data_IF_780324382124
#
_entry.id   IF_780324382124
#
_cell.length_a   1.000
_cell.length_b   1.000
_cell.length_c   1.000
_cell.angle_alpha   90.00
_cell.angle_beta   90.00
_cell.angle_gamma   90.00
#
_symmetry.space_group_name_H-M   'P 1'
#
loop_
_entity.id
_entity.type
_entity.pdbx_description
1 polymer ?
#
# COMPACT_ATOMS: atom_id res chain seq x y z
N UNK A 1 -9.76 58.36 6.92
CA UNK A 1 -8.56 57.46 6.14
C UNK A 1 -7.96 56.75 7.15
N UNK A 2 -7.05 57.72 8.50
CA UNK A 2 -6.45 56.68 9.42
C UNK A 2 -7.47 55.84 10.09
N UNK A 3 -8.31 56.61 11.02
CA UNK A 3 -9.17 55.73 11.83
C UNK A 3 -9.65 54.29 10.85
N UNK A 4 -9.61 54.18 9.45
CA UNK A 4 -10.24 53.18 8.40
C UNK A 4 -8.95 52.16 8.65
N UNK A 5 -8.03 52.88 8.62
CA UNK A 5 -6.56 52.02 8.55
C UNK A 5 -6.52 51.41 9.81
N UNK A 6 -6.84 51.95 11.25
CA UNK A 6 -6.90 51.45 12.43
C UNK A 6 -7.83 50.36 12.75
N UNK A 7 -9.25 50.26 12.11
CA UNK A 7 -10.07 49.62 12.43
C UNK A 7 -9.53 48.19 11.83
N UNK A 8 -9.13 48.34 10.31
CA UNK A 8 -8.35 47.30 9.40
C UNK A 8 -6.99 46.33 10.51
N UNK A 9 -6.51 46.91 10.80
CA UNK A 9 -5.55 47.33 11.81
C UNK A 9 -6.54 45.92 13.02
N UNK A 10 -6.89 46.37 13.50
CA UNK A 10 -7.65 45.67 14.76
C UNK A 10 -8.50 44.64 14.75
N UNK A 11 -9.03 44.44 13.54
CA UNK A 11 -9.46 43.49 12.72
C UNK A 11 -8.41 42.34 12.30
N UNK A 12 -7.81 42.63 11.61
CA UNK A 12 -6.64 41.77 11.25
C UNK A 12 -5.80 41.36 13.00
N UNK A 13 -5.63 42.23 13.53
CA UNK A 13 -5.16 41.33 15.15
C UNK A 13 -6.18 40.60 15.71
N UNK A 14 -7.32 40.85 15.64
CA UNK A 14 -8.42 40.15 16.43
C UNK A 14 -8.20 38.42 15.27
N UNK A 15 -8.20 38.73 14.31
CA UNK A 15 -8.14 37.53 13.50
C UNK A 15 -7.35 36.64 13.59
N UNK A 16 -5.55 36.99 14.16
CA UNK A 16 -4.37 36.31 14.26
C UNK A 16 -4.85 36.27 15.24
N UNK A 17 -5.20 36.80 16.44
CA UNK A 17 -5.40 36.25 17.90
C UNK A 17 -6.30 34.94 17.63
N UNK A 18 -7.72 34.94 17.18
CA UNK A 18 -8.48 34.07 16.81
C UNK A 18 -7.89 32.96 16.48
N UNK A 19 -7.10 32.85 15.34
CA UNK A 19 -6.71 31.79 14.74
C UNK A 19 -5.30 31.00 15.47
N UNK A 20 -4.64 31.83 16.03
CA UNK A 20 -3.41 31.02 16.85
C UNK A 20 -4.20 30.56 18.37
N UNK A 21 -5.59 30.87 18.55
CA UNK A 21 -5.86 30.67 20.06
C UNK A 21 -6.80 29.46 19.66
N UNK A 22 -7.25 29.10 18.55
CA UNK A 22 -8.11 27.86 18.11
C UNK A 22 -7.28 27.09 17.69
N UNK A 23 -5.88 27.26 16.94
CA UNK A 23 -4.63 26.66 16.55
C UNK A 23 -4.27 26.07 17.52
N UNK A 24 -3.82 26.61 18.80
CA UNK A 24 -3.44 26.39 19.93
C UNK A 24 -4.97 24.89 20.66
N UNK A 25 -5.65 24.91 20.62
CA UNK A 25 -6.88 24.67 21.10
C UNK A 25 -6.98 22.92 20.36
N UNK A 26 -6.99 23.00 19.31
CA UNK A 26 -6.76 22.14 18.24
C UNK A 26 -5.64 21.39 17.94
N UNK A 27 -4.36 21.98 18.56
CA UNK A 27 -3.18 21.30 18.42
C UNK A 27 -2.30 21.27 16.84
N UNK A 28 -3.61 21.91 15.94
CA UNK A 28 -3.04 22.44 14.21
C UNK A 28 -2.05 23.26 14.06
N UNK A 29 -1.32 23.25 13.18
CA UNK A 29 -0.07 24.09 13.20
C UNK A 29 -1.05 24.65 12.09
N UNK A 30 -0.39 26.61 11.77
CA UNK A 30 -1.59 27.53 11.76
C UNK A 30 -0.80 27.75 9.63
N UNK A 31 -0.10 26.82 9.81
CA UNK A 31 0.06 26.50 8.13
C UNK A 31 -0.60 25.90 7.30
N UNK A 32 -1.63 25.09 7.74
CA UNK A 32 -2.43 24.19 7.10
C UNK A 32 -3.23 24.93 6.04
N UNK A 33 -3.39 24.54 4.68
CA UNK A 33 -3.89 25.32 3.33
C UNK A 33 -5.81 25.05 3.99
N UNK A 34 -5.70 24.02 4.32
CA UNK A 34 -7.26 23.74 4.62
C UNK A 34 -7.99 24.94 5.10
N UNK A 35 -6.93 25.63 6.11
CA UNK A 35 -7.36 26.45 7.57
C UNK A 35 -7.55 27.98 6.81
N UNK A 36 -6.29 27.89 5.88
CA UNK A 36 -6.61 29.33 5.27
C UNK A 36 -7.97 29.21 4.13
N UNK A 37 -8.43 28.17 3.69
CA UNK A 37 -9.21 28.25 2.76
C UNK A 37 -11.03 28.46 3.46
N UNK A 38 -11.20 28.07 4.65
CA UNK A 38 -12.24 28.12 5.97
C UNK A 38 -12.08 29.94 6.37
N UNK A 39 -10.98 30.04 6.69
CA UNK A 39 -10.72 31.51 7.53
C UNK A 39 -11.06 32.66 6.74
N UNK A 40 -10.78 32.71 5.35
CA UNK A 40 -11.09 33.25 4.17
C UNK A 40 -12.70 33.75 4.07
N UNK A 41 -12.92 32.32 3.61
CA UNK A 41 -14.51 32.65 3.91
C UNK A 41 -15.30 33.03 4.83
N UNK A 42 -14.86 32.64 5.92
CA UNK A 42 -15.54 33.36 6.88
C UNK A 42 -15.55 34.62 7.42
N UNK A 43 -14.37 35.35 7.18
CA UNK A 43 -13.58 36.62 6.80
C UNK A 43 -14.84 37.61 5.48
N UNK A 44 -14.38 36.96 4.53
CA UNK A 44 -15.07 37.65 3.31
C UNK A 44 -17.00 37.82 3.82
N UNK A 45 -17.61 36.61 4.69
CA UNK A 45 -19.12 37.11 4.79
C UNK A 45 -18.98 38.56 5.73
N UNK A 46 -17.78 38.17 6.62
CA UNK A 46 -18.26 39.36 8.00
C UNK A 46 -17.57 40.64 7.54
N UNK A 47 -16.46 40.63 6.09
CA UNK A 47 -16.14 41.64 5.74
C UNK A 47 -17.22 42.83 4.77
N UNK A 48 -18.12 41.76 4.03
CA UNK A 48 -19.61 42.02 3.47
C UNK A 48 -20.45 42.34 3.99
N UNK A 49 -20.84 41.71 5.20
CA UNK A 49 -21.88 42.54 6.42
C UNK A 49 -21.40 44.00 6.41
N UNK A 50 -20.10 44.03 7.05
CA UNK A 50 -19.56 45.45 7.67
C UNK A 50 -19.35 46.46 6.65
N UNK A 51 -18.89 46.18 5.21
CA UNK A 51 -19.29 47.28 4.37
C UNK A 51 -20.91 47.57 3.39
N UNK A 52 -21.69 46.50 3.99
CA UNK A 52 -22.85 46.46 3.60
C UNK A 52 -23.91 47.93 4.90
N UNK A 53 -23.24 47.86 5.75
CA UNK A 53 -23.57 48.57 6.94
C UNK A 53 -22.81 49.83 6.58
N UNK A 54 -22.08 50.26 6.15
CA UNK A 54 -21.03 51.24 6.21
C UNK A 54 -21.92 52.14 4.80
N UNK A 55 -22.66 50.96 3.67
CA UNK A 55 -23.05 51.86 2.77
C UNK A 55 -24.67 51.76 3.23
N UNK A 56 -25.20 52.37 4.14
CA UNK A 56 -26.18 53.02 4.03
C UNK A 56 -26.06 54.31 4.59
N UNK A 57 -24.60 54.66 5.24
CA UNK A 57 -24.11 56.33 5.68
C UNK A 57 -23.81 56.52 4.98
N UNK A 58 -23.05 57.01 3.34
CA UNK A 58 -22.32 57.43 2.75
C UNK A 58 -23.40 58.00 1.70
N UNK A 59 -23.07 59.31 1.17
CA UNK A 59 -23.64 59.91 0.05
C UNK A 59 -23.58 59.75 -1.32
N UNK A 60 -24.66 59.32 -2.47
CA UNK A 60 -24.86 58.82 -3.56
C UNK A 60 -23.56 58.92 -4.58
N UNK A 61 -23.05 60.05 -4.92
CA UNK A 61 -21.70 60.01 -5.21
C UNK A 61 -20.69 59.09 -4.86
N UNK A 62 -20.14 58.93 -3.68
CA UNK A 62 -18.88 58.20 -3.01
C UNK A 62 -19.44 56.57 -3.01
N UNK A 63 -20.53 56.38 -3.51
CA UNK A 63 -21.27 55.13 -3.52
C UNK A 63 -20.39 54.43 -5.11
N UNK A 64 -20.53 54.58 -5.87
CA UNK A 64 -20.43 54.10 -7.00
C UNK A 64 -18.32 53.89 -7.20
N UNK A 65 -17.55 54.83 -6.86
CA UNK A 65 -16.41 54.44 -7.10
C UNK A 65 -16.12 53.39 -5.96
N UNK A 66 -16.29 53.75 -4.85
CA UNK A 66 -16.14 52.52 -3.41
C UNK A 66 -16.86 51.35 -4.20
N UNK A 67 -17.91 50.97 -4.96
CA UNK A 67 -18.47 49.78 -5.43
C UNK A 67 -17.51 49.08 -6.02
N UNK A 68 -17.03 49.59 -7.08
CA UNK A 68 -16.08 49.14 -8.20
C UNK A 68 -14.93 48.37 -7.26
N UNK A 69 -14.34 49.31 -6.34
CA UNK A 69 -13.21 48.91 -5.45
C UNK A 69 -13.30 47.59 -4.57
N UNK A 70 -14.70 47.80 -3.37
CA UNK A 70 -15.00 46.33 -2.63
C UNK A 70 -15.61 45.24 -3.65
N UNK A 71 -16.63 45.81 -4.55
CA UNK A 71 -16.31 44.32 -5.69
C UNK A 71 -15.26 43.80 -6.25
N UNK A 72 -13.72 44.30 -6.71
CA UNK A 72 -12.91 44.04 -7.06
C UNK A 72 -12.12 43.41 -6.34
N UNK A 73 -12.15 43.55 -4.39
CA UNK A 73 -11.20 43.14 -3.20
C UNK A 73 -12.25 41.37 -2.94
N UNK A 74 -13.93 41.69 -2.87
CA UNK A 74 -14.49 40.90 -2.75
C UNK A 74 -14.25 39.43 -4.08
N UNK A 75 -13.79 39.81 -5.54
CA UNK A 75 -14.20 39.19 -6.49
C UNK A 75 -12.20 38.56 -5.93
N UNK A 76 -11.37 39.21 -5.43
CA UNK A 76 -10.07 38.21 -5.22
C UNK A 76 -10.11 37.77 -4.47
N UNK A 77 -10.46 38.02 -3.24
CA UNK A 77 -10.79 37.30 -1.93
C UNK A 77 -11.04 35.54 -2.15
N UNK A 78 -12.50 35.65 -2.89
CA UNK A 78 -13.43 34.94 -3.37
C UNK A 78 -12.57 33.68 -4.20
N UNK A 79 -11.72 34.30 -4.54
CA UNK A 79 -10.56 33.30 -5.32
C UNK A 79 -9.20 32.50 -4.88
N UNK A 80 -9.79 33.34 -3.53
CA UNK A 80 -8.43 32.09 -2.58
C UNK A 80 -8.97 31.50 -2.31
N UNK A 81 -9.75 30.80 -1.90
CA UNK A 81 -10.10 29.00 -1.80
C UNK A 81 -10.20 27.71 -2.69
N UNK A 82 -10.35 28.97 -4.58
CA UNK A 82 -10.83 28.29 -5.45
C UNK A 82 -8.89 28.17 -5.89
N UNK A 83 -7.98 28.99 -5.72
CA UNK A 83 -6.46 28.91 -5.87
C UNK A 83 -6.06 27.81 -4.68
N UNK A 84 -6.41 28.09 -3.82
CA UNK A 84 -5.84 26.91 -2.73
C UNK A 84 -6.19 25.80 -3.10
N UNK A 85 -7.39 25.64 -3.01
CA UNK A 85 -7.72 24.34 -3.91
C UNK A 85 -7.44 23.58 -5.22
N UNK A 86 -6.63 24.45 -6.20
CA UNK A 86 -6.32 24.26 -7.30
C UNK A 86 -4.49 24.32 -6.83
N UNK A 87 -3.76 24.85 -5.78
CA UNK A 87 -2.50 24.63 -5.31
C UNK A 87 -2.25 23.02 -4.91
N UNK A 88 -3.69 22.75 -4.03
CA UNK A 88 -3.79 21.91 -2.91
C UNK A 88 -4.22 20.57 -4.02
N UNK A 89 -4.66 20.80 -5.23
CA UNK A 89 -4.62 19.60 -5.55
C UNK A 89 -3.78 19.09 -6.96
N UNK A 90 -3.16 20.37 -8.07
CA UNK A 90 -1.96 20.18 -8.82
C UNK A 90 -0.72 19.99 -8.41
N UNK A 91 -0.21 20.80 -7.67
CA UNK A 91 0.96 20.84 -7.25
C UNK A 91 1.33 18.99 -6.85
N UNK A 92 2.82 18.49 -7.46
CA UNK A 92 3.61 17.94 -6.33
C UNK A 92 4.25 18.18 -5.35
N UNK A 93 4.07 17.03 -4.44
CA UNK A 93 4.75 17.75 -3.57
C UNK A 93 6.41 16.49 -3.53
N UNK A 94 7.52 17.60 -2.75
CA UNK A 94 8.91 16.82 -2.92
C UNK A 94 8.80 16.31 -1.62
N UNK A 95 9.17 15.34 -1.28
CA UNK A 95 9.09 14.82 -0.06
C UNK A 95 10.93 14.64 0.24
N UNK A 96 11.65 15.15 1.02
CA UNK A 96 13.30 15.56 1.12
C UNK A 96 13.39 15.14 2.84
N UNK A 97 12.42 15.06 3.40
CA UNK A 97 12.44 14.97 4.72
C UNK A 97 11.39 14.09 5.35
N UNK A 98 10.88 13.40 6.89
CA UNK A 98 10.45 12.77 7.34
C UNK A 98 9.52 14.08 7.42
N UNK A 99 9.26 15.09 7.87
CA UNK A 99 8.66 16.54 8.06
C UNK A 99 8.15 16.60 6.78
N UNK A 100 8.44 16.25 5.67
CA UNK A 100 7.55 16.26 4.29
C UNK A 100 7.25 15.34 4.34
N UNK A 101 7.20 13.94 4.62
CA UNK A 101 6.79 13.08 4.41
C UNK A 101 5.08 13.24 5.26
N UNK A 102 5.37 13.49 6.22
CA UNK A 102 4.24 13.87 7.38
C UNK A 102 3.10 14.95 6.74
N UNK A 103 3.68 16.12 5.88
CA UNK A 103 2.11 16.72 5.13
C UNK A 103 1.22 15.64 4.32
N UNK A 104 1.86 14.66 3.99
CA UNK A 104 0.52 13.45 3.73
C UNK A 104 -0.45 14.16 4.43
N UNK A 105 -0.95 13.89 5.90
CA UNK A 105 -1.57 13.87 6.82
C UNK A 105 -2.49 15.20 6.62
N UNK A 106 -1.64 16.54 5.94
CA UNK A 106 -2.53 17.52 5.55
C UNK A 106 -3.67 17.18 4.65
N UNK A 107 -3.40 16.45 3.35
CA UNK A 107 -3.57 16.88 2.10
C UNK A 107 -3.62 15.11 1.40
N UNK A 108 -4.82 14.54 2.02
CA UNK A 108 -4.46 12.87 1.61
C UNK A 108 -5.17 12.55 0.06
N UNK A 109 -4.98 13.53 -0.53
CA UNK A 109 -5.67 13.52 -1.85
C UNK A 109 -4.21 14.29 -2.69
N UNK A 110 -3.47 14.49 -2.18
CA UNK A 110 -2.16 15.22 -3.06
C UNK A 110 -1.68 14.25 -3.82
N UNK A 111 -0.97 14.72 -4.26
CA UNK A 111 0.60 14.19 -5.18
C UNK A 111 1.76 14.18 -4.34
N UNK A 112 2.80 13.48 -4.08
CA UNK A 112 3.72 13.37 -3.72
C UNK A 112 5.08 12.57 -4.37
N UNK A 113 6.11 12.86 -4.35
CA UNK A 113 7.46 12.22 -4.80
C UNK A 113 8.23 12.04 -3.70
N UNK A 114 8.72 10.66 -3.34
CA UNK A 114 10.11 10.79 -2.58
C UNK A 114 11.21 11.36 -3.68
N UNK A 115 12.33 12.07 -3.08
CA UNK A 115 13.68 12.25 -3.96
C UNK A 115 14.73 11.66 -3.22
N UNK A 116 14.40 11.46 -1.55
CA UNK A 116 15.76 10.47 -0.68
C UNK A 116 14.77 9.80 0.14
N UNK A 117 15.78 8.64 -0.03
CA UNK A 117 15.37 7.88 1.55
C UNK A 117 15.18 7.99 2.33
N UNK A 118 14.40 7.59 3.38
CA UNK A 118 13.79 8.20 4.72
C UNK A 118 14.24 7.16 6.04
N UNK A 119 14.25 7.97 6.87
CA UNK A 119 15.07 6.77 8.06
C UNK A 119 14.11 7.10 9.40
N UNK A 120 12.84 6.46 9.57
CA UNK A 120 11.94 6.27 10.62
C UNK A 120 12.57 5.51 12.41
N UNK A 121 13.75 5.48 12.40
CA UNK A 121 14.31 4.78 13.21
C UNK A 121 14.09 5.40 14.70
N UNK A 122 13.83 6.78 14.50
CA UNK A 122 13.68 7.73 15.75
C UNK A 122 12.52 8.10 15.92
N UNK A 123 11.40 7.90 14.78
CA UNK A 123 9.88 8.43 14.77
C UNK A 123 9.39 7.50 15.73
N UNK A 124 9.06 7.98 17.07
CA UNK A 124 8.51 7.22 18.48
C UNK A 124 7.06 7.74 18.29
N UNK A 125 6.47 6.60 17.20
CA UNK A 125 5.19 6.16 17.70
C UNK A 125 4.51 4.94 17.80
N UNK A 126 4.26 4.06 19.02
CA UNK A 126 4.52 2.79 19.05
C UNK A 126 3.20 2.06 18.67
N UNK A 127 2.23 2.94 18.18
CA UNK A 127 0.69 2.13 18.12
C UNK A 127 0.26 2.81 16.89
N UNK A 128 -1.14 2.00 16.25
CA UNK A 128 -1.74 2.71 15.19
C UNK A 128 -1.20 2.55 13.72
N UNK A 129 -0.68 3.86 13.00
CA UNK A 129 -0.49 3.41 11.57
C UNK A 129 0.34 5.21 11.51
N UNK A 130 1.31 5.07 9.84
CA UNK A 130 1.94 6.11 10.28
C UNK A 130 1.04 7.38 9.29
N UNK A 131 0.03 7.11 8.31
CA UNK A 131 -1.14 7.79 8.03
C UNK A 131 -2.85 7.29 7.88
N UNK A 132 -3.92 7.47 8.25
CA UNK A 132 -4.96 7.18 8.41
C UNK A 132 -5.32 6.70 7.72
N UNK A 133 -5.49 7.89 6.29
CA UNK A 133 -6.31 7.18 4.69
C UNK A 133 -5.62 8.27 4.07
N UNK A 134 -5.02 7.26 2.74
CA UNK A 134 -4.72 7.92 1.44
C UNK A 134 -5.58 7.52 0.14
N UNK A 135 -5.73 9.06 -0.62
CA UNK A 135 -6.63 8.54 -1.58
C UNK A 135 -6.14 9.56 -2.86
N UNK A 136 -4.92 9.66 -2.38
CA UNK A 136 -4.02 10.72 -3.44
C UNK A 136 -3.03 9.71 -4.47
N UNK A 137 -1.38 10.23 -4.52
CA UNK A 137 -0.57 9.61 -5.65
C UNK A 137 0.49 9.49 -4.71
N UNK A 138 1.28 8.83 -4.51
CA UNK A 138 2.71 8.65 -4.14
C UNK A 138 3.81 8.02 -4.89
N UNK A 139 4.63 8.89 -5.45
CA UNK A 139 5.56 8.08 -6.33
C UNK A 139 7.20 7.83 -5.73
N UNK A 140 7.27 6.68 -4.74
CA UNK A 140 8.44 6.50 -3.88
C UNK A 140 9.76 6.67 -5.12
N UNK A 141 9.71 7.03 -6.34
CA UNK A 141 10.74 6.79 -7.24
C UNK A 141 11.96 6.18 -6.66
N UNK A 142 11.56 5.05 -6.84
CA UNK A 142 12.69 4.35 -6.42
C UNK A 142 13.58 4.29 -4.68
N UNK A 143 12.96 5.23 -4.27
CA UNK A 143 13.41 5.40 -2.66
C UNK A 143 13.02 4.92 -1.69
N UNK A 144 13.89 4.54 -0.51
CA UNK A 144 13.19 4.07 0.42
C UNK A 144 12.54 4.54 1.88
N UNK A 145 11.61 3.65 2.32
CA UNK A 145 11.02 4.33 3.84
C UNK A 145 11.42 3.38 4.70
N UNK A 146 12.24 3.63 5.60
CA UNK A 146 13.25 3.04 6.42
C UNK A 146 13.15 2.21 7.71
N UNK A 147 13.06 1.59 8.72
CA UNK A 147 12.60 1.21 10.20
C UNK A 147 11.63 1.74 10.30
N UNK A 148 10.16 1.13 9.47
CA UNK A 148 9.00 1.41 9.88
C UNK A 148 8.80 0.53 11.53
N UNK A 149 8.18 1.02 12.37
CA UNK A 149 7.33 0.21 13.49
C UNK A 149 5.93 0.25 13.22
N UNK A 150 5.45 1.24 12.16
CA UNK A 150 3.83 0.39 12.30
C UNK A 150 3.87 0.52 10.53
N UNK A 151 2.44 0.12 10.32
CA UNK A 151 2.07 0.14 8.98
C UNK A 151 1.94 1.61 8.58
N UNK A 152 2.62 1.61 7.19
CA UNK A 152 2.09 2.89 6.30
C UNK A 152 0.49 3.87 6.75
N UNK A 153 -0.10 3.00 5.85
CA UNK A 153 -1.34 3.66 6.23
C UNK A 153 -2.40 2.89 7.12
N UNK A 154 -3.39 3.10 7.90
CA UNK A 154 -4.53 2.12 7.66
C UNK A 154 -5.63 2.19 6.73
N UNK A 155 -5.99 3.19 6.03
CA UNK A 155 -6.58 3.25 4.40
C UNK A 155 -6.40 4.07 3.40
N UNK A 156 -5.55 2.46 2.83
CA UNK A 156 -5.37 3.12 1.55
C UNK A 156 -6.03 2.76 -0.02
N UNK A 157 -6.54 3.83 -0.43
CA UNK A 157 -7.79 4.13 -1.80
C UNK A 157 -6.96 5.12 -2.65
N UNK A 158 -5.58 5.41 -2.98
CA UNK A 158 -5.23 6.54 -3.72
C UNK A 158 -4.25 5.37 -4.52
N UNK A 159 -2.95 6.07 -5.35
CA UNK A 159 -1.96 5.25 -5.92
C UNK A 159 -0.87 4.87 -5.26
N UNK A 160 -0.33 4.01 -4.78
CA UNK A 160 1.27 4.20 -4.68
C UNK A 160 1.90 3.25 -5.57
N UNK A 161 3.27 3.98 -6.23
CA UNK A 161 4.26 2.94 -6.93
C UNK A 161 5.79 3.26 -6.74
N UNK A 162 6.56 2.52 -6.78
CA UNK A 162 7.96 2.44 -7.22
C UNK A 162 7.97 3.17 -5.50
N UNK A 163 8.29 2.03 -4.73
CA UNK A 163 8.05 2.28 -3.36
C UNK A 163 8.74 1.47 -2.80
N UNK A 164 10.17 1.52 -1.95
CA UNK A 164 10.83 0.48 -0.87
C UNK A 164 10.32 0.48 0.89
N UNK A 165 9.87 -0.29 1.19
CA UNK A 165 9.96 -0.79 2.94
C UNK A 165 10.74 -1.46 3.42
N UNK A 166 11.80 -0.61 4.22
CA UNK A 166 13.38 -1.75 4.07
C UNK A 166 13.41 -1.54 5.85
N UNK A 167 13.35 -2.70 6.28
CA UNK A 167 14.17 -2.78 8.02
C UNK A 167 12.54 -2.60 8.77
N UNK A 168 11.56 -2.93 7.97
CA UNK A 168 10.19 -2.86 8.77
C UNK A 168 10.05 -3.92 9.58
N UNK A 169 9.48 -3.14 11.13
CA UNK A 169 9.39 -4.30 12.37
C UNK A 169 8.14 -3.94 13.00
N UNK A 170 6.66 -4.53 12.36
CA UNK A 170 5.86 -4.52 12.25
C UNK A 170 5.10 -5.37 13.48
N UNK A 171 3.99 -4.59 14.56
CA UNK A 171 3.55 -5.93 15.35
C UNK A 171 2.36 -5.44 15.62
N UNK A 172 1.64 -5.90 13.89
CA UNK A 172 0.18 -5.61 13.62
C UNK A 172 0.50 -6.31 12.03
N UNK A 173 -0.90 -6.08 11.75
CA UNK A 173 -1.71 -6.94 10.50
C UNK A 173 -1.22 -6.68 8.96
N UNK A 174 -0.08 -5.82 8.66
CA UNK A 174 0.07 -5.21 7.93
C UNK A 174 1.63 -4.16 8.19
N UNK A 175 2.42 -4.20 7.09
CA UNK A 175 3.42 -3.44 7.04
C UNK A 175 3.01 -2.22 6.03
N UNK A 176 2.23 -2.07 4.95
CA UNK A 176 1.95 -1.00 4.19
C UNK A 176 0.18 -0.78 4.19
N UNK A 177 -0.53 -1.74 4.83
CA UNK A 177 -1.89 -0.93 5.00
C UNK A 177 -2.54 -2.01 5.82
N UNK A 178 -3.88 -1.39 6.43
CA UNK A 178 -4.60 -2.67 6.92
C UNK A 178 -5.47 -2.97 6.03
N UNK A 179 -6.23 -1.85 5.48
CA UNK A 179 -7.41 -1.95 3.78
C UNK A 179 -7.02 -1.28 2.87
N UNK A 180 -6.40 -2.30 1.69
CA UNK A 180 -6.28 -1.47 0.32
C UNK A 180 -7.36 -1.60 -0.83
N UNK A 181 -8.10 -0.16 -0.79
CA UNK A 181 -9.20 0.09 -2.62
C UNK A 181 -8.61 0.73 -3.50
N UNK A 182 -6.84 1.22 -3.02
CA UNK A 182 -6.44 1.79 -4.35
C UNK A 182 -5.00 1.05 -4.84
N UNK A 183 -4.17 1.19 -5.40
CA UNK A 183 -3.43 0.88 -6.45
C UNK A 183 -2.35 0.74 -5.94
N UNK A 184 -1.65 -0.59 -5.79
CA UNK A 184 -0.34 -0.64 -4.96
C UNK A 184 0.49 -1.21 -6.32
N UNK A 185 1.57 -0.47 -6.57
CA UNK A 185 2.26 -1.21 -7.90
C UNK A 185 3.80 -0.98 -7.55
N UNK A 186 4.56 -2.17 -7.87
CA UNK A 186 5.64 -1.67 -7.36
C UNK A 186 6.50 -1.50 -6.39
N UNK A 187 5.72 -1.95 -5.18
CA UNK A 187 6.16 -1.49 -4.20
C UNK A 187 6.61 -2.86 -3.32
N UNK A 188 7.91 -3.18 -2.61
CA UNK A 188 8.63 -3.78 -1.98
C UNK A 188 8.96 -3.56 -0.63
N UNK A 189 8.82 -4.44 0.35
CA UNK A 189 8.74 -4.54 1.66
C UNK A 189 9.93 -5.77 2.22
N UNK A 190 10.46 -5.20 3.18
CA UNK A 190 11.65 -6.04 3.82
C UNK A 190 11.55 -5.95 5.12
N UNK A 191 11.46 -7.20 6.11
CA UNK A 191 11.84 -7.04 7.79
C UNK A 191 10.42 -8.02 8.13
N UNK A 192 10.43 -7.29 9.42
CA UNK A 192 9.74 -8.50 10.78
C UNK A 192 8.18 -7.86 10.39
N UNK A 193 7.07 -8.87 10.79
CA UNK A 193 5.76 -8.76 11.09
C UNK A 193 5.52 -9.67 12.26
N UNK A 194 4.84 -9.13 12.83
CA UNK A 194 4.52 -10.33 13.89
C UNK A 194 2.82 -9.91 14.32
N UNK A 195 1.82 -9.96 14.07
CA UNK A 195 0.78 -9.80 13.78
C UNK A 195 -0.68 -10.35 14.80
N UNK A 196 -1.31 -10.15 15.14
CA UNK A 196 -2.54 -11.33 15.35
C UNK A 196 -3.08 -11.96 14.64
N UNK A 197 -4.32 -11.75 14.33
CA UNK A 197 -5.55 -12.80 13.85
C UNK A 197 -5.28 -13.00 12.27
N UNK A 198 -5.33 -11.64 12.06
CA UNK A 198 -4.99 -11.53 10.47
C UNK A 198 -3.72 -10.58 9.77
N UNK A 199 -3.06 -11.04 9.20
CA UNK A 199 -1.75 -10.95 9.01
C UNK A 199 -1.39 -11.06 7.16
N UNK A 200 -0.86 -9.72 6.17
CA UNK A 200 -0.26 -9.95 5.04
C UNK A 200 1.21 -9.13 5.16
N UNK A 201 1.81 -9.73 4.94
CA UNK A 201 3.35 -9.22 4.63
C UNK A 201 3.14 -7.50 3.90
N UNK A 202 2.02 -7.49 3.44
CA UNK A 202 1.89 -6.04 2.40
C UNK A 202 0.29 -5.37 2.90
N UNK A 203 -0.53 -6.23 3.51
CA UNK A 203 -1.79 -5.66 3.70
C UNK A 203 -2.75 -6.62 4.08
N UNK A 204 -3.72 -5.94 5.07
CA UNK A 204 -4.20 -7.03 6.23
C UNK A 204 -5.80 -7.18 4.84
N UNK A 205 -6.42 -6.71 4.47
CA UNK A 205 -7.49 -6.38 3.46
C UNK A 205 -7.02 -6.14 2.29
N UNK A 206 -7.12 -6.51 1.15
CA UNK A 206 -7.07 -5.94 -0.14
C UNK A 206 -7.97 -6.36 -0.52
N UNK A 207 -9.00 -4.82 -1.20
CA UNK A 207 -10.16 -4.76 -2.25
C UNK A 207 -9.76 -4.67 -3.79
N UNK A 208 -8.30 -4.29 -4.28
CA UNK A 208 -8.01 -3.70 -4.85
C UNK A 208 -6.49 -4.04 -5.57
N UNK A 209 -6.09 -3.47 -6.46
CA UNK A 209 -4.79 -4.25 -7.36
C UNK A 209 -3.47 -3.99 -6.94
N UNK A 210 -2.69 -4.73 -6.57
CA UNK A 210 -1.25 -5.42 -6.18
C UNK A 210 -0.91 -5.99 -7.33
N UNK A 211 0.44 -4.84 -7.64
CA UNK A 211 0.85 -5.39 -9.33
C UNK A 211 2.16 -5.23 -8.74
N UNK A 212 3.44 -6.32 -9.28
CA UNK A 212 5.31 -6.24 -9.39
C UNK A 212 5.42 -5.84 -8.32
N UNK A 213 4.55 -6.22 -6.94
CA UNK A 213 5.04 -6.26 -5.23
C UNK A 213 5.50 -7.45 -4.60
N UNK A 214 6.42 -7.11 -3.71
CA UNK A 214 6.67 -7.78 -2.79
C UNK A 214 6.98 -8.09 -1.22
N UNK A 215 7.08 -8.73 -1.00
CA UNK A 215 7.48 -9.15 0.72
C UNK A 215 8.73 -9.77 0.77
N UNK A 216 9.61 -9.66 1.75
CA UNK A 216 10.72 -10.22 2.24
C UNK A 216 10.89 -10.44 3.37
N UNK A 217 10.78 -11.57 4.19
CA UNK A 217 11.38 -11.14 5.32
C UNK A 217 10.28 -12.33 6.23
N UNK A 218 10.24 -12.24 7.48
CA UNK A 218 9.29 -12.86 8.55
C UNK A 218 8.61 -12.35 8.83
N UNK A 219 7.04 -13.24 9.13
CA UNK A 219 6.03 -13.08 9.18
C UNK A 219 5.41 -14.24 10.22
N UNK A 220 4.81 -13.66 11.00
CA UNK A 220 4.33 -14.48 12.46
C UNK A 220 2.75 -13.89 12.71
N UNK A 221 2.15 -14.95 12.69
CA UNK A 221 0.61 -14.60 12.68
C UNK A 221 -0.41 -15.84 13.23
N UNK A 222 -1.97 -15.33 13.42
CA UNK A 222 -2.31 -16.70 14.14
C UNK A 222 -3.05 -17.18 13.37
N UNK A 223 -4.37 -16.55 12.78
CA UNK A 223 -5.78 -17.16 12.03
C UNK A 223 -6.25 -17.04 10.44
N UNK A 224 -5.36 -16.22 9.88
CA UNK A 224 -5.46 -16.06 8.37
C UNK A 224 -3.68 -15.15 8.12
N UNK A 225 -3.20 -16.14 7.32
CA UNK A 225 -1.43 -15.02 7.19
C UNK A 225 -1.56 -15.61 6.17
N UNK A 226 -0.52 -14.50 5.52
CA UNK A 226 -0.44 -14.61 3.94
C UNK A 226 0.38 -13.88 3.95
N UNK A 227 1.68 -14.19 2.53
CA UNK A 227 2.94 -14.06 2.65
C UNK A 227 2.69 -12.25 1.99
N UNK A 228 1.77 -11.70 1.13
CA UNK A 228 1.64 -10.68 0.63
C UNK A 228 0.06 -9.92 1.19
N UNK A 229 -1.24 -10.89 1.73
CA UNK A 229 -1.99 -10.57 1.76
C UNK A 229 -2.61 -10.99 2.79
N UNK A 230 -3.57 -10.76 4.24
CA UNK A 230 -4.35 -11.80 4.83
C UNK A 230 -5.60 -12.42 3.71
N UNK A 231 -6.08 -11.59 3.31
CA UNK A 231 -7.69 -11.25 2.77
C UNK A 231 -7.49 -10.74 2.12
N UNK A 232 -7.94 -11.38 0.24
CA UNK A 232 -8.29 -10.90 -0.62
C UNK A 232 -9.27 -11.06 -1.51
N UNK A 233 -9.75 -9.83 -2.14
CA UNK A 233 -11.11 -9.90 -2.49
C UNK A 233 -10.80 -9.22 -3.70
N UNK A 234 -9.07 -9.73 -4.73
CA UNK A 234 -9.31 -8.52 -5.67
C UNK A 234 -7.95 -9.21 -6.93
N UNK A 235 -7.06 -8.57 -7.60
CA UNK A 235 -6.64 -9.25 -8.48
C UNK A 235 -4.56 -8.73 -7.45
N UNK A 236 -4.41 -9.79 -7.50
CA UNK A 236 -2.76 -9.65 -7.27
C UNK A 236 -2.01 -10.36 -8.40
N UNK A 237 -0.85 -9.51 -9.01
CA UNK A 237 -0.24 -10.29 -10.31
C UNK A 237 1.22 -9.98 -10.00
N UNK A 238 1.98 -10.71 -10.67
CA UNK A 238 3.19 -10.61 -10.93
C UNK A 238 3.92 -9.86 -9.97
N UNK A 239 3.38 -10.33 -8.72
CA UNK A 239 3.64 -10.50 -7.25
C UNK A 239 4.77 -11.39 -7.12
N UNK A 240 5.42 -11.76 -5.46
CA UNK A 240 6.19 -12.69 -5.00
C UNK A 240 6.28 -12.62 -3.65
N UNK A 241 6.27 -13.19 -2.76
CA UNK A 241 7.07 -13.43 -1.19
C UNK A 241 8.03 -14.35 -0.78
N UNK A 242 9.07 -13.84 0.08
CA UNK A 242 10.07 -14.30 0.32
C UNK A 242 10.29 -14.77 1.92
N UNK A 243 11.19 -15.26 2.37
CA UNK A 243 11.78 -15.75 4.42
C UNK A 243 10.65 -16.66 4.65
N UNK A 244 9.78 -16.30 5.45
CA UNK A 244 9.81 -17.39 6.53
C UNK A 244 7.68 -16.74 7.21
N UNK A 245 6.97 -17.66 7.04
CA UNK A 245 5.87 -17.33 7.62
C UNK A 245 5.06 -18.75 8.38
N UNK A 246 4.56 -17.94 9.67
CA UNK A 246 4.45 -18.85 10.50
C UNK A 246 2.98 -18.24 11.05
N UNK A 247 1.63 -19.65 11.03
CA UNK A 247 0.49 -18.83 11.79
C UNK A 247 -0.01 -20.29 12.00
N UNK A 248 -1.27 -20.34 12.88
CA UNK A 248 -2.12 -21.62 13.41
C UNK A 248 -3.00 -22.04 12.41
N UNK A 249 -3.46 -20.97 11.70
CA UNK A 249 -5.08 -21.33 10.73
C UNK A 249 -4.79 -20.89 9.29
N UNK A 250 -5.58 -21.31 8.38
CA UNK A 250 -5.21 -20.70 6.99
C UNK A 250 -3.91 -20.15 6.97
N UNK A 251 -3.00 -20.42 6.64
CA UNK A 251 -1.64 -19.88 6.13
C UNK A 251 -1.35 -19.92 4.84
N UNK A 252 -1.07 -18.90 3.83
CA UNK A 252 -0.77 -19.04 2.35
C UNK A 252 0.24 -17.76 1.81
N UNK A 253 1.37 -18.69 0.90
CA UNK A 253 2.55 -18.30 0.91
C UNK A 253 2.26 -17.00 0.03
N UNK A 254 1.32 -16.38 -0.80
CA UNK A 254 0.72 -14.67 -1.37
C UNK A 254 -0.37 -14.63 -0.43
N UNK A 255 -1.48 -15.72 -0.23
CA UNK A 255 -2.84 -14.58 0.61
C UNK A 255 -3.14 -15.74 1.45
N UNK A 256 -3.79 -15.66 2.72
CA UNK A 256 -4.37 -16.34 3.73
C UNK A 256 -5.43 -16.83 2.77
N UNK A 257 -6.32 -16.23 2.48
CA UNK A 257 -7.37 -16.54 2.29
C UNK A 257 -8.02 -15.54 0.86
N UNK A 258 -8.75 -16.66 -0.03
CA UNK A 258 -9.19 -15.80 -0.96
C UNK A 258 -10.74 -15.50 -0.98
N UNK A 259 -11.06 -14.57 -1.67
CA UNK A 259 -13.12 -14.38 -1.45
C UNK A 259 -13.01 -14.96 -2.90
N UNK A 260 -14.17 -14.76 -3.47
CA UNK A 260 -15.19 -14.59 -4.42
C UNK A 260 -14.98 -14.23 -5.99
N UNK A 261 -14.21 -13.04 -5.64
CA UNK A 261 -13.73 -12.58 -7.01
C UNK A 261 -11.97 -12.13 -6.94
N UNK A 262 -11.64 -12.68 -6.43
CA UNK A 262 -10.29 -12.70 -6.00
C UNK A 262 -9.44 -13.56 -7.42
N UNK A 263 -8.44 -12.72 -7.54
CA UNK A 263 -7.49 -13.67 -8.67
C UNK A 263 -6.04 -13.49 -8.62
N UNK A 264 -5.19 -14.76 -7.85
CA UNK A 264 -3.87 -14.48 -8.26
C UNK A 264 -3.32 -14.67 -9.36
N UNK A 265 -2.42 -14.13 -9.91
CA UNK A 265 -1.94 -14.44 -11.28
C UNK A 265 -0.61 -14.27 -11.54
N UNK A 266 0.43 -15.28 -11.91
CA UNK A 266 1.65 -14.96 -12.09
C UNK A 266 2.51 -14.81 -11.13
N UNK A 267 2.45 -15.45 -10.09
CA UNK A 267 3.12 -15.04 -8.31
C UNK A 267 3.48 -16.04 -7.99
N UNK A 268 4.66 -15.95 -7.36
CA UNK A 268 5.73 -16.94 -6.56
C UNK A 268 5.66 -16.67 -5.45
N UNK A 269 5.79 -17.73 -4.54
CA UNK A 269 6.01 -17.62 -2.95
C UNK A 269 7.54 -18.68 -2.53
N UNK A 270 8.69 -18.26 -2.39
CA UNK A 270 9.74 -19.18 -1.87
C UNK A 270 10.02 -18.98 -0.32
N UNK A 271 8.68 -18.50 0.52
CA UNK A 271 8.39 -18.86 2.09
C UNK A 271 8.85 -20.05 2.41
N UNK A 272 9.39 -20.27 3.70
CA UNK A 272 9.52 -21.35 4.41
C UNK A 272 7.61 -21.34 4.89
N UNK A 273 6.85 -21.88 4.71
CA UNK A 273 5.55 -22.29 4.98
C UNK A 273 5.30 -22.88 6.47
N UNK A 274 4.93 -22.61 7.65
CA UNK A 274 4.78 -23.04 8.48
C UNK A 274 3.45 -22.83 9.43
N UNK A 275 2.79 -23.78 9.65
CA UNK A 275 1.35 -24.00 10.97
C UNK A 275 0.67 -25.14 11.08
N UNK A 276 -0.67 -24.94 11.53
CA UNK A 276 -0.86 -25.99 12.32
C UNK A 276 -2.23 -26.60 11.21
N UNK A 277 -3.18 -25.46 10.68
CA UNK A 277 -4.16 -25.99 10.18
C UNK A 277 -4.58 -25.19 8.84
N UNK A 278 -5.47 -26.29 7.51
CA UNK A 278 -5.18 -25.19 6.21
C UNK A 278 -3.87 -24.56 6.09
N UNK A 279 -2.91 -25.35 5.57
CA UNK A 279 -1.99 -24.58 4.30
C UNK A 279 -1.88 -24.85 3.59
N UNK A 280 -1.96 -24.00 2.55
CA UNK A 280 -2.07 -24.11 1.34
C UNK A 280 -0.65 -22.93 0.45
N UNK A 281 0.22 -23.76 -0.20
CA UNK A 281 1.28 -22.96 -0.96
C UNK A 281 0.77 -21.52 -1.17
N UNK A 282 0.50 -21.54 -2.05
CA UNK A 282 -0.29 -20.11 -2.38
C UNK A 282 -1.17 -19.48 -1.80
N UNK A 283 -2.22 -20.16 -1.29
CA UNK A 283 -3.73 -19.59 -0.76
C UNK A 283 -4.15 -20.68 0.39
N UNK A 284 -3.43 -20.43 1.86
CA UNK A 284 -4.37 -20.81 2.82
C UNK A 284 -5.94 -21.31 2.22
N UNK A 285 -6.88 -20.23 2.27
CA UNK A 285 -8.65 -21.02 1.85
C UNK A 285 -8.98 -19.93 0.44
N UNK A 286 -10.12 -20.74 -0.33
CA UNK A 286 -10.35 -19.88 -1.45
C UNK A 286 -12.25 -20.05 -1.16
N UNK A 287 -12.68 -19.03 -1.02
CA UNK A 287 -13.53 -19.18 -1.44
C UNK A 287 -14.46 -18.77 -2.61
N UNK A 288 -16.05 -19.30 -2.43
CA UNK A 288 -16.68 -19.92 -3.90
C UNK A 288 -16.02 -18.34 -5.28
N UNK A 289 -15.71 -19.03 -5.82
CA UNK A 289 -15.07 -17.91 -7.24
C UNK A 289 -13.66 -17.65 -6.95
N UNK A 290 -12.96 -17.73 -6.25
CA UNK A 290 -11.27 -17.18 -6.11
C UNK A 290 -11.00 -18.28 -7.32
N UNK A 291 -9.71 -17.39 -7.73
CA UNK A 291 -9.33 -17.92 -9.05
C UNK A 291 -7.52 -17.59 -8.68
N UNK A 292 -6.70 -18.84 -9.06
CA UNK A 292 -5.19 -18.76 -8.88
C UNK A 292 -4.66 -19.32 -10.34
N UNK A 293 -3.84 -18.26 -10.94
CA UNK A 293 -3.47 -18.42 -12.44
C UNK A 293 -1.91 -18.69 -12.38
N UNK A 294 -1.00 -19.75 -13.15
CA UNK A 294 0.28 -19.65 -13.24
C UNK A 294 1.08 -19.42 -12.19
N UNK A 295 0.75 -19.50 -10.87
CA UNK A 295 1.90 -19.12 -9.70
C UNK A 295 2.49 -20.71 -9.30
N UNK A 296 3.70 -20.40 -8.48
CA UNK A 296 4.38 -21.64 -7.99
C UNK A 296 4.52 -21.21 -6.75
N UNK A 297 4.87 -22.49 -5.96
CA UNK A 297 5.78 -22.12 -4.47
C UNK A 297 7.04 -23.03 -5.00
N UNK A 298 8.07 -22.24 -4.27
CA UNK A 298 9.65 -22.67 -4.26
C UNK A 298 10.21 -23.68 -2.96
N UNK A 299 9.46 -22.62 -1.95
CA UNK A 299 9.63 -22.90 -0.24
C UNK A 299 8.77 -24.21 0.11
N UNK A 300 9.43 -24.83 1.80
CA UNK A 300 8.83 -25.82 1.74
C UNK A 300 7.22 -25.24 2.94
N UNK A 301 7.11 -26.45 3.13
CA UNK A 301 5.85 -26.26 3.47
C UNK A 301 5.57 -27.16 4.69
N UNK A 302 5.38 -26.92 5.96
CA UNK A 302 5.35 -27.42 7.23
C UNK A 302 4.12 -27.68 7.86
N UNK A 303 3.38 -28.79 8.42
CA UNK A 303 2.61 -28.69 9.03
C UNK A 303 1.14 -29.76 9.49
N UNK A 304 0.71 -29.69 10.16
CA UNK A 304 -0.68 -30.91 11.12
C UNK A 304 -1.28 -31.57 9.96
N UNK A 305 -2.12 -29.84 8.99
CA UNK A 305 -3.20 -30.27 7.96
C UNK A 305 -2.67 -29.44 6.50
N UNK A 306 -2.08 -30.08 5.68
CA UNK A 306 -2.00 -29.52 4.83
C UNK A 306 -2.67 -29.65 3.36
N UNK A 307 -3.31 -28.48 2.99
CA UNK A 307 -4.13 -28.54 1.73
C UNK A 307 -3.38 -27.96 0.17
N UNK A 308 -2.53 -28.63 0.05
CA UNK A 308 -1.62 -28.73 -1.56
C UNK A 308 -1.46 -27.21 -1.70
N UNK A 309 -1.16 -27.11 -3.30
CA UNK A 309 -0.90 -26.14 -3.59
C UNK A 309 -1.68 -24.73 -3.51
N UNK A 310 -3.40 -25.04 -3.37
CA UNK A 310 -3.87 -24.01 -4.18
C UNK A 310 -5.24 -24.01 -3.36
N UNK A 311 -5.59 -24.86 -2.55
CA UNK A 311 -7.44 -24.86 -1.30
C UNK A 311 -7.81 -26.39 -2.08
N UNK A 312 -8.96 -26.65 -1.11
CA UNK A 312 -10.14 -27.24 -0.88
C UNK A 312 -10.84 -27.80 -2.27
N UNK A 313 -11.04 -26.90 -3.25
CA UNK A 313 -12.05 -26.58 -4.49
C UNK A 313 -10.92 -26.29 -5.74
N UNK A 314 -10.33 -27.60 -5.93
CA UNK A 314 -8.82 -27.80 -7.13
C UNK A 314 -9.60 -27.73 -8.67
N UNK A 315 -10.73 -27.19 -9.01
CA UNK A 315 -11.31 -26.95 -9.85
C UNK A 315 -10.99 -25.67 -10.64
N UNK A 316 -10.08 -24.18 -10.01
CA UNK A 316 -10.19 -23.21 -10.25
C UNK A 316 -8.67 -22.82 -10.17
N UNK A 317 -7.67 -24.00 -9.78
CA UNK A 317 -6.31 -23.54 -10.42
C UNK A 317 -5.78 -23.88 -11.61
N UNK A 318 -4.94 -22.87 -12.38
CA UNK A 318 -4.85 -23.21 -13.35
C UNK A 318 -3.08 -23.33 -13.97
N UNK A 319 -2.41 -24.09 -13.79
CA UNK A 319 -1.02 -24.43 -14.24
C UNK A 319 0.00 -23.51 -13.14
N UNK A 320 -0.72 -24.36 -12.10
CA UNK A 320 0.49 -23.78 -10.68
C UNK A 320 0.92 -25.06 -10.18
N UNK A 321 2.27 -25.09 -9.26
CA UNK A 321 3.18 -25.93 -9.30
C UNK A 321 3.43 -25.46 -7.88
N UNK A 322 4.30 -26.56 -7.25
CA UNK A 322 5.03 -26.64 -5.75
C UNK A 322 6.10 -27.60 -6.33
N UNK A 323 7.53 -26.88 -5.68
CA UNK A 323 8.78 -27.47 -6.29
C UNK A 323 9.64 -27.62 -4.88
N UNK A 324 9.22 -27.54 -3.68
CA UNK A 324 9.39 -27.60 -2.49
C UNK A 324 8.77 -28.49 -1.52
N UNK A 325 9.40 -29.14 -0.63
CA UNK A 325 8.53 -30.50 -0.10
C UNK A 325 7.80 -30.05 1.29
N UNK A 326 6.48 -30.77 1.27
CA UNK A 326 5.48 -31.11 1.98
C UNK A 326 5.78 -31.83 2.94
N UNK A 327 5.62 -31.74 4.41
CA UNK A 327 6.05 -32.54 6.23
C UNK A 327 4.53 -32.09 6.66
N UNK A 328 3.76 -32.73 6.28
CA UNK A 328 2.60 -33.04 6.88
C UNK A 328 2.07 -34.23 7.98
N UNK A 329 1.20 -34.64 8.76
CA UNK A 329 0.58 -35.36 9.02
C UNK A 329 -0.71 -35.80 8.41
N UNK A 330 -1.45 -34.91 7.70
CA UNK A 330 -2.18 -34.97 6.56
C UNK A 330 -2.69 -34.28 5.41
N UNK A 331 -2.20 -35.10 4.36
CA UNK A 331 -2.52 -33.98 3.39
C UNK A 331 -3.68 -34.42 2.38
N UNK A 332 -4.07 -33.35 2.18
CA UNK A 332 -5.64 -33.19 1.24
C UNK A 332 -5.04 -33.47 -0.22
N UNK A 333 -5.19 -34.62 -0.86
CA UNK A 333 -5.07 -34.30 -2.27
C UNK A 333 -5.64 -33.62 -3.31
N UNK A 334 -5.17 -33.15 -4.12
CA UNK A 334 -5.87 -31.64 -5.19
C UNK A 334 -5.73 -32.47 -6.46
N UNK A 335 -6.27 -32.56 -7.47
CA UNK A 335 -6.81 -33.08 -8.88
C UNK A 335 -6.32 -32.25 -10.24
N UNK A 336 -5.94 -30.90 -10.19
CA UNK A 336 -5.37 -30.52 -10.97
C UNK A 336 -3.62 -29.91 -10.35
N UNK A 337 -3.35 -30.48 -10.03
CA UNK A 337 -1.52 -29.92 -9.09
C UNK A 337 -0.83 -30.62 -9.88
N UNK A 338 0.13 -30.60 -10.48
CA UNK A 338 2.04 -31.27 -10.71
C UNK A 338 2.60 -30.90 -9.95
N UNK A 339 3.27 -31.77 -9.59
CA UNK A 339 4.33 -32.27 -8.26
C UNK A 339 5.97 -32.66 -8.63
N UNK A 340 6.52 -32.46 -8.44
CA UNK A 340 8.39 -32.47 -8.19
C UNK A 340 8.62 -33.84 -7.72
N UNK A 341 8.80 -35.08 -8.64
CA UNK A 341 9.73 -36.49 -7.96
C UNK A 341 10.82 -36.26 -8.09
N UNK A 342 11.30 -36.25 -7.12
CA UNK A 342 12.88 -36.50 -6.58
C UNK A 342 13.33 -37.93 -7.32
N UNK A 343 12.52 -39.02 -7.51
CA UNK A 343 12.87 -40.43 -7.77
C UNK A 343 12.85 -40.99 -8.81
N UNK A 344 13.58 -41.33 -9.50
CA UNK A 344 14.26 -41.51 -11.10
C UNK A 344 13.34 -42.62 -11.73
N UNK A 345 11.97 -42.48 -11.29
CA UNK A 345 11.19 -43.36 -12.30
C UNK A 345 10.58 -42.54 -13.22
N UNK A 346 10.59 -43.02 -14.71
CA UNK A 346 9.65 -42.65 -15.86
C UNK A 346 8.41 -43.44 -14.93
N UNK A 347 7.48 -42.57 -14.65
CA UNK A 347 6.27 -42.88 -14.77
C UNK A 347 5.58 -42.02 -15.48
N UNK A 348 4.95 -42.87 -16.69
CA UNK A 348 3.27 -42.66 -17.50
C UNK A 348 2.54 -41.54 -16.84
N UNK A 349 2.59 -40.82 -15.83
CA UNK A 349 1.54 -40.00 -15.33
C UNK A 349 1.83 -38.23 -15.71
N UNK A 350 0.83 -37.79 -16.33
CA UNK A 350 0.79 -36.07 -16.88
C UNK A 350 1.11 -34.97 -15.76
N UNK A 351 0.99 -35.61 -14.57
CA UNK A 351 1.08 -34.52 -13.20
C UNK A 351 2.58 -34.37 -13.06
N UNK A 352 3.42 -35.25 -13.41
CA UNK A 352 4.86 -34.81 -12.61
C UNK A 352 5.73 -33.90 -13.15
N UNK A 353 6.79 -33.00 -13.03
CA UNK A 353 7.70 -32.16 -13.71
C UNK A 353 8.70 -32.41 -12.42
N UNK A 354 10.28 -32.43 -13.37
CA UNK A 354 11.65 -32.82 -13.73
C UNK A 354 12.18 -31.10 -13.09
N UNK A 355 12.83 -30.87 -12.15
CA UNK A 355 13.34 -29.83 -11.57
C UNK A 355 14.48 -29.22 -12.42
N UNK A 356 15.02 -29.78 -13.58
CA UNK A 356 15.99 -29.59 -14.33
C UNK A 356 15.33 -28.55 -15.08
N UNK A 357 13.92 -28.82 -15.49
CA UNK A 357 13.48 -27.77 -16.40
C UNK A 357 13.10 -26.14 -15.80
N UNK A 358 13.29 -25.81 -14.97
CA UNK A 358 13.33 -24.42 -14.67
C UNK A 358 14.03 -23.08 -15.22
N UNK A 359 14.29 -23.76 -16.76
CA UNK A 359 14.79 -23.01 -17.90
C UNK A 359 13.79 -21.40 -17.72
N UNK A 360 14.84 -20.78 -18.27
CA UNK A 360 13.79 -19.37 -19.38
C UNK A 360 12.93 -19.65 -20.18
N UNK A 361 13.24 -20.57 -20.78
CA UNK A 361 12.00 -20.49 -21.75
C UNK A 361 10.52 -21.22 -21.15
N UNK A 362 10.93 -22.44 -20.16
CA UNK A 362 9.74 -22.62 -19.07
C UNK A 362 9.36 -21.87 -17.99
N UNK A 363 9.72 -20.55 -17.70
CA UNK A 363 9.23 -19.83 -17.31
C UNK A 363 8.46 -18.84 -18.33
N UNK A 364 9.03 -18.96 -19.45
CA UNK A 364 8.24 -17.82 -20.49
C UNK A 364 6.99 -19.25 -21.29
N UNK A 365 7.74 -19.95 -21.79
CA UNK A 365 6.33 -20.71 -22.70
C UNK A 365 5.49 -21.44 -21.67
N UNK A 366 5.54 -22.10 -20.29
CA UNK A 366 4.82 -23.08 -19.54
C UNK A 366 4.05 -21.65 -18.70
N UNK A 367 4.80 -21.16 -17.87
CA UNK A 367 4.67 -19.76 -16.54
C UNK A 367 3.73 -18.99 -17.40
N UNK A 368 3.92 -18.62 -18.80
CA UNK A 368 3.45 -17.36 -19.53
C UNK A 368 4.11 -15.61 -18.40
N UNK A 369 4.99 -15.95 -18.35
CA UNK A 369 6.23 -14.95 -17.75
C UNK A 369 6.48 -14.29 -18.52
N UNK A 370 6.18 -12.90 -18.65
CA UNK A 370 6.62 -11.61 -19.18
C UNK A 370 7.80 -11.28 -19.22
N UNK A 371 9.05 -11.33 -20.33
CA UNK A 371 10.68 -11.10 -20.17
C UNK A 371 10.33 -9.43 -20.20
N UNK A 372 9.39 -8.51 -20.27
CA UNK A 372 9.48 -7.21 -20.46
C UNK A 372 8.87 -7.02 -18.55
N UNK A 373 8.64 -8.22 -18.01
CA UNK A 373 8.33 -7.65 -16.46
C UNK A 373 9.40 -8.11 -15.45
N UNK A 374 9.75 -9.53 -15.86
CA UNK A 374 10.90 -10.61 -15.01
C UNK A 374 12.36 -10.28 -15.85
N UNK A 375 12.84 -10.32 -14.81
CA UNK A 375 14.52 -10.73 -14.80
C UNK A 375 14.80 -11.60 -14.89
N UNK A 376 15.69 -12.85 -15.69
CA UNK A 376 15.70 -13.79 -15.53
C UNK A 376 17.14 -14.22 -15.77
N UNK A 377 18.33 -13.21 -15.61
CA UNK A 377 19.70 -13.31 -15.65
C UNK A 377 19.55 -14.04 -14.49
N UNK A 378 19.18 -13.69 -13.43
CA UNK A 378 19.27 -14.90 -11.83
C UNK A 378 19.34 -16.35 -12.49
N UNK A 379 18.66 -17.04 -13.14
CA UNK A 379 18.71 -18.90 -13.29
C UNK A 379 20.44 -19.26 -14.03
N UNK A 380 21.11 -18.15 -14.30
CA UNK A 380 22.56 -18.76 -14.08
C UNK A 380 23.10 -18.85 -13.40
N UNK A 381 22.82 -18.82 -12.09
CA UNK A 381 23.38 -18.78 -10.91
C UNK A 381 22.84 -19.99 -10.06
N UNK A 382 21.43 -20.66 -10.81
CA UNK A 382 20.76 -21.16 -10.02
C UNK A 382 19.89 -20.57 -9.18
N UNK A 383 19.44 -18.83 -9.69
CA UNK A 383 18.10 -18.58 -8.38
C UNK A 383 17.24 -17.86 -9.73
N UNK A 384 15.75 -17.58 -8.80
CA UNK A 384 14.61 -17.62 -9.17
C UNK A 384 14.70 -16.17 -9.79
N UNK A 385 13.93 -16.16 -10.70
CA UNK A 385 13.62 -15.04 -11.65
C UNK A 385 13.08 -13.56 -10.24
N UNK A 386 13.62 -12.70 -10.67
CA UNK A 386 13.41 -11.49 -10.31
C UNK A 386 12.55 -9.95 -11.45
N UNK A 387 11.90 -9.10 -10.31
CA UNK A 387 11.16 -8.51 -11.13
C UNK A 387 12.15 -7.73 -11.56
N UNK A 388 11.95 -6.93 -12.89
CA UNK A 388 13.25 -5.76 -13.19
C UNK A 388 13.33 -4.56 -12.18
N UNK A 389 14.52 -3.68 -12.57
CA UNK A 389 14.28 -2.73 -11.34
C UNK A 389 14.79 -3.08 -10.14
N UNK A 390 14.83 -4.61 -9.87
CA UNK A 390 15.73 -4.51 -7.64
C UNK A 390 16.56 -5.05 -8.29
N UNK A 391 17.23 -4.49 -7.39
CA UNK A 391 18.84 -4.89 -7.72
C UNK A 391 19.56 -5.16 -6.54
N UNK A 392 18.65 -5.36 -5.49
CA UNK A 392 19.58 -5.27 -3.94
C UNK A 392 18.60 -6.07 -2.44
N UNK A 393 18.03 -7.36 -3.45
CA UNK A 393 17.26 -8.07 -2.48
C UNK A 393 18.07 -9.45 -2.77
N UNK A 394 18.14 -9.73 -1.39
CA UNK A 394 18.62 -11.42 -1.81
C UNK A 394 18.05 -12.31 -2.33
N UNK A 395 19.24 -13.23 -3.21
CA UNK A 395 18.53 -13.93 -3.96
C UNK A 395 18.08 -15.66 -4.10
N UNK A 396 17.28 -15.91 -4.63
CA UNK A 396 15.91 -17.12 -4.12
C UNK A 396 17.33 -18.33 -5.40
N UNK A 397 17.85 -19.19 -4.52
CA UNK A 397 18.41 -20.38 -5.32
C UNK A 397 17.21 -21.43 -5.57
N UNK A 398 17.02 -21.90 -6.63
CA UNK A 398 16.16 -23.00 -7.22
C UNK A 398 16.77 -24.56 -6.76
N UNK A 399 17.93 -24.52 -6.03
CA UNK A 399 18.47 -26.13 -5.87
C UNK A 399 17.75 -27.01 -5.14
#
# INVERSE_FOLDING_TARGET
>A
MINLIIDMLLIYLIQLGGALFYAHLTKIKVFNPIFIGCEVFITIIFIGLLVYNLFKKLPSYAIEHFRNKCFLIFLFVSFIPLFSNIYMNYRVVNINSIDDFMKIKWNTHGKYILNKDLDFKDYSNDEGFVIESFSGTLDGNGKSVNNLKLPLFKNHQGTVKDLYLEDVNIKSSGSFAFYNSGKIKNVHVSGKIEGGFWVGGLVMVNNSTIEYSSFNGSIIGDYVVGGLVAFNNSMIKSSYAQGEISGNFKVGGIAGQLGEEAIIKDCYTKQEISGKKIIGGIAGAIDDGGIIKTSFVLGNITGDEVIGVLSVDDKRAFKSFIVGEIHCDSYIVESNIFYLSTTYNEVENEQSINSKIMTKEWFINILKFDETIWDFSPLKNNEAPILKGITDQPRVKLN
#
